data_IF_612221284761
#
_entry.id   IF_612221284761
#
_cell.length_a   1.000
_cell.length_b   1.000
_cell.length_c   1.000
_cell.angle_alpha   90.00
_cell.angle_beta   90.00
_cell.angle_gamma   90.00
#
_symmetry.space_group_name_H-M   'P 1'
#
loop_
_entity.id
_entity.type
_entity.pdbx_description
1 polymer ?
#
# COMPACT_ATOMS: atom_id res chain seq x y z
N UNK A 1 -38.99 4.69 -30.05
CA UNK A 1 -38.73 5.75 -28.85
C UNK A 1 -37.91 5.03 -27.75
N UNK A 2 -37.74 4.06 -27.75
CA UNK A 2 -37.55 2.56 -27.15
C UNK A 2 -36.33 1.86 -27.24
N UNK A 3 -35.77 1.97 -28.49
CA UNK A 3 -34.32 1.11 -29.05
C UNK A 3 -33.49 2.44 -28.83
N UNK A 4 -33.75 3.64 -28.79
CA UNK A 4 -32.51 5.00 -28.89
C UNK A 4 -32.03 4.60 -27.65
N UNK A 5 -33.06 4.77 -26.87
CA UNK A 5 -32.56 4.96 -24.98
C UNK A 5 -31.49 3.32 -24.50
N UNK A 6 -32.74 2.48 -24.97
CA UNK A 6 -31.57 1.35 -24.38
C UNK A 6 -30.06 0.93 -25.68
N UNK A 7 -30.06 1.42 -26.39
CA UNK A 7 -28.71 1.66 -27.27
C UNK A 7 -27.72 3.08 -26.51
N UNK A 8 -28.08 3.93 -26.26
CA UNK A 8 -27.29 5.04 -25.49
C UNK A 8 -27.40 4.71 -23.93
N UNK A 9 -28.37 3.50 -23.06
CA UNK A 9 -27.44 2.94 -21.87
C UNK A 9 -26.50 2.21 -21.81
N UNK A 10 -26.78 0.91 -23.53
CA UNK A 10 -25.83 0.30 -23.25
C UNK A 10 -24.28 0.72 -23.63
N UNK A 11 -23.65 1.85 -24.89
CA UNK A 11 -23.11 2.78 -24.49
C UNK A 11 -22.89 3.21 -23.62
N UNK A 12 -23.46 3.91 -22.53
CA UNK A 12 -22.84 4.11 -21.51
C UNK A 12 -22.34 3.07 -20.20
N UNK A 13 -22.76 1.85 -20.67
CA UNK A 13 -22.55 0.78 -19.33
C UNK A 13 -21.16 0.50 -20.04
N UNK A 14 -21.00 0.20 -21.12
CA UNK A 14 -19.77 -0.05 -22.37
C UNK A 14 -18.75 1.12 -21.87
N UNK A 15 -19.00 2.18 -21.84
CA UNK A 15 -17.99 2.87 -22.06
C UNK A 15 -17.18 3.00 -20.51
N UNK A 16 -18.36 2.92 -19.54
CA UNK A 16 -18.00 2.55 -17.87
C UNK A 16 -17.07 1.61 -17.88
N UNK A 17 -17.58 0.51 -18.35
CA UNK A 17 -16.86 -1.24 -17.59
C UNK A 17 -15.31 -0.78 -18.42
N UNK A 18 -15.07 -0.11 -19.70
CA UNK A 18 -13.93 -0.17 -20.25
C UNK A 18 -12.90 0.41 -19.26
N UNK A 19 -13.26 2.35 -19.18
CA UNK A 19 -12.51 2.99 -18.56
C UNK A 19 -12.16 2.48 -17.11
N UNK A 20 -13.14 1.71 -16.47
CA UNK A 20 -12.86 0.98 -15.05
C UNK A 20 -11.67 0.11 -15.16
N UNK A 21 -11.50 -1.10 -16.19
CA UNK A 21 -10.57 -1.85 -16.79
C UNK A 21 -9.96 -1.40 -16.94
N UNK A 22 -9.38 -0.42 -17.59
CA UNK A 22 -8.12 0.35 -18.20
C UNK A 22 -7.64 1.58 -16.95
N UNK A 23 -8.33 1.89 -15.96
CA UNK A 23 -7.85 2.43 -14.45
C UNK A 23 -7.66 1.38 -13.63
N UNK A 24 -8.10 0.22 -13.42
CA UNK A 24 -7.84 -0.69 -12.79
C UNK A 24 -6.38 -1.36 -13.86
N UNK A 25 -6.19 -1.45 -14.40
CA UNK A 25 -4.73 -2.03 -15.45
C UNK A 25 -3.65 -0.78 -14.89
N UNK A 26 -3.84 0.41 -15.49
CA UNK A 26 -2.75 1.25 -14.83
C UNK A 26 -2.73 1.20 -13.51
N UNK A 27 -3.49 0.60 -12.48
CA UNK A 27 -3.04 0.92 -11.07
C UNK A 27 -2.30 -0.27 -10.92
N UNK A 28 -1.86 -1.31 -11.38
CA UNK A 28 -1.45 -2.99 -11.11
C UNK A 28 -0.38 -2.71 -12.20
N UNK A 29 -0.37 -2.32 -13.33
CA UNK A 29 1.14 -1.38 -14.16
C UNK A 29 2.09 -0.48 -13.55
N UNK A 30 1.57 0.23 -12.71
CA UNK A 30 2.34 1.35 -11.78
C UNK A 30 2.94 0.58 -10.43
N UNK A 31 1.93 0.01 -9.61
CA UNK A 31 2.33 -1.22 -8.31
C UNK A 31 3.14 -1.86 -9.04
N UNK A 32 3.43 -2.38 -9.80
CA UNK A 32 4.28 -3.66 -10.58
C UNK A 32 5.61 -2.86 -10.71
N UNK A 33 5.52 -1.95 -11.37
CA UNK A 33 6.65 -0.72 -11.59
C UNK A 33 7.21 -0.47 -10.38
N UNK A 34 6.70 -0.13 -9.18
CA UNK A 34 6.72 0.15 -8.01
C UNK A 34 7.81 -0.98 -7.50
N UNK A 35 7.46 -2.06 -7.46
CA UNK A 35 7.94 -3.17 -6.57
C UNK A 35 8.90 -3.29 -7.57
N UNK A 36 9.17 -3.65 -8.58
CA UNK A 36 10.51 -4.10 -9.46
C UNK A 36 11.61 -3.06 -9.18
N UNK A 37 11.15 -1.91 -9.44
CA UNK A 37 12.24 -0.83 -8.54
C UNK A 37 12.58 -0.60 -7.39
N UNK A 38 11.69 -0.88 -6.50
CA UNK A 38 11.89 -1.15 -5.14
C UNK A 38 13.12 -2.41 -5.16
N UNK A 39 12.85 -3.38 -5.45
CA UNK A 39 13.38 -4.70 -5.69
C UNK A 39 14.73 -4.21 -6.19
N UNK A 40 14.76 -3.35 -7.68
CA UNK A 40 16.56 -2.98 -8.08
C UNK A 40 17.15 -2.37 -6.66
N UNK A 41 16.40 -1.23 -6.65
CA UNK A 41 17.15 -0.24 -5.42
C UNK A 41 17.46 -1.57 -4.01
N UNK A 42 16.89 -2.39 -3.45
CA UNK A 42 16.98 -2.76 -2.60
C UNK A 42 18.47 -4.50 -3.06
N UNK A 43 18.26 -5.45 -4.12
CA UNK A 43 19.10 -5.44 -4.52
C UNK A 43 20.96 -4.99 -4.63
N UNK A 44 20.81 -4.04 -5.58
CA UNK A 44 21.66 -2.92 -5.52
C UNK A 44 22.29 -2.48 -3.82
N UNK A 45 21.36 -2.57 -2.96
CA UNK A 45 21.62 -2.16 -1.50
C UNK A 45 21.48 -0.56 -1.64
N UNK A 46 21.04 0.04 -2.48
CA UNK A 46 20.49 1.51 -2.22
C UNK A 46 19.40 1.79 -1.85
N UNK A 47 18.43 0.34 -1.02
CA UNK A 47 17.69 0.54 -0.02
C UNK A 47 17.80 0.07 0.99
N UNK A 48 17.45 -0.12 2.25
CA UNK A 48 17.67 -0.80 3.68
C UNK A 48 16.96 -0.98 4.36
N UNK A 49 15.43 -1.49 3.80
CA UNK A 49 14.12 -1.81 4.35
C UNK A 49 14.10 -2.63 5.56
N UNK A 50 13.64 -2.90 6.65
CA UNK A 50 13.44 -3.48 7.98
C UNK A 50 12.58 -4.86 7.40
N UNK A 51 12.94 -5.98 7.83
CA UNK A 51 12.11 -7.12 6.97
C UNK A 51 11.14 -7.13 8.46
N UNK A 52 11.05 -6.66 9.70
CA UNK A 52 10.11 -6.87 10.23
C UNK A 52 9.09 -6.05 9.98
N UNK A 53 8.67 -4.56 9.50
CA UNK A 53 8.34 -3.98 9.02
C UNK A 53 7.32 -4.55 7.70
N UNK A 54 8.03 -5.13 6.68
CA UNK A 54 7.42 -5.93 5.42
C UNK A 54 7.03 -7.15 5.63
N UNK A 55 7.35 -7.67 6.46
CA UNK A 55 6.58 -8.91 7.44
C UNK A 55 5.09 -8.52 7.91
N UNK A 56 5.30 -7.39 8.81
CA UNK A 56 3.90 -6.72 9.31
C UNK A 56 2.70 -6.28 8.15
N UNK A 57 3.55 -5.63 7.01
CA UNK A 57 2.70 -5.34 5.66
C UNK A 57 2.14 -6.43 5.20
N UNK A 58 2.81 -7.36 5.06
CA UNK A 58 2.70 -8.78 4.49
C UNK A 58 1.38 -9.17 4.90
N UNK A 59 1.15 -9.78 6.23
CA UNK A 59 0.09 -10.07 7.16
C UNK A 59 -0.85 -9.08 6.95
N UNK A 60 -1.12 -7.76 6.83
CA UNK A 60 -1.98 -6.63 6.90
C UNK A 60 -2.00 -6.97 5.61
N UNK A 61 -1.66 -7.03 4.40
CA UNK A 61 -2.27 -7.12 3.02
C UNK A 61 -3.05 -8.31 2.77
N UNK A 62 -3.11 -9.15 3.59
CA UNK A 62 -2.82 -10.80 3.68
C UNK A 62 -4.42 -10.46 4.13
N UNK A 63 -4.92 -10.39 5.43
CA UNK A 63 -5.73 -10.23 6.26
C UNK A 63 -6.85 -9.21 5.67
N UNK A 64 -6.50 -8.03 5.36
CA UNK A 64 -7.32 -7.11 4.44
C UNK A 64 -7.82 -8.10 3.38
N UNK A 65 -7.54 -8.74 2.22
CA UNK A 65 -7.96 -9.05 1.06
C UNK A 65 -8.89 -10.48 1.62
N UNK A 66 -8.49 -10.74 2.75
CA UNK A 66 -8.82 -11.99 3.42
C UNK A 66 -10.38 -11.45 3.92
N UNK A 67 -9.91 -10.38 4.79
CA UNK A 67 -11.76 -9.59 4.87
C UNK A 67 -12.45 -9.08 4.15
N UNK A 68 -11.86 -8.33 2.66
CA UNK A 68 -12.35 -7.90 2.08
C UNK A 68 -13.34 -8.83 0.77
N UNK A 69 -12.54 -9.90 0.59
CA UNK A 69 -13.56 -11.43 -0.05
C UNK A 69 -14.43 -11.97 0.99
N UNK A 70 -14.16 -11.94 1.92
CA UNK A 70 -15.35 -12.42 2.92
C UNK A 70 -16.64 -11.77 3.10
N UNK A 71 -16.78 -10.20 2.30
CA UNK A 71 -17.53 -9.10 2.39
C UNK A 71 -18.63 -9.49 1.00
N UNK A 72 -19.85 -9.23 1.58
CA UNK A 72 -21.05 -9.74 0.01
C UNK A 72 -20.78 -9.09 -1.06
N UNK A 73 -20.20 -7.64 -0.99
CA UNK A 73 -20.08 -6.67 -1.84
C UNK A 73 -18.08 -6.75 -2.77
N UNK A 74 -17.77 -7.85 -2.44
CA UNK A 74 -16.40 -7.64 -3.70
C UNK A 74 -16.05 -8.06 -4.91
N UNK A 75 -15.24 -6.96 -4.99
CA UNK A 75 -14.84 -6.71 -6.65
C UNK A 75 -13.18 -6.94 -6.70
N UNK A 76 -12.77 -7.39 -8.04
CA UNK A 76 -11.70 -7.89 -8.09
C UNK A 76 -11.04 -6.58 -8.65
N UNK A 77 -11.88 -5.96 -9.52
CA UNK A 77 -11.27 -4.31 -10.02
C UNK A 77 -10.66 -3.11 -8.68
N UNK A 78 -11.68 -3.50 -8.07
CA UNK A 78 -11.54 -2.42 -6.94
C UNK A 78 -10.78 -2.89 -6.27
N UNK A 79 -10.65 -4.18 -5.63
CA UNK A 79 -9.54 -4.58 -5.14
C UNK A 79 -7.78 -4.72 -5.94
N UNK A 80 -8.36 -4.10 -6.48
CA UNK A 80 -6.54 -4.31 -7.82
C UNK A 80 -4.95 -4.19 -7.27
N UNK A 81 -5.63 -2.80 -6.68
CA UNK A 81 -4.29 -2.04 -5.38
C UNK A 81 -3.70 -3.05 -4.84
N UNK A 82 -4.66 -3.91 -4.06
CA UNK A 82 -4.33 -4.34 -2.94
C UNK A 82 -4.27 -5.73 -2.97
N UNK A 83 -4.51 -6.55 -4.38
CA UNK A 83 -4.09 -7.53 -4.56
C UNK A 83 -2.74 -7.55 -5.67
N UNK A 84 -1.92 -6.45 -6.09
CA UNK A 84 -0.95 -6.09 -6.54
C UNK A 84 0.06 -5.60 -5.51
N UNK A 85 -0.40 -4.83 -4.48
CA UNK A 85 0.26 -4.69 -2.95
C UNK A 85 0.71 -6.09 -2.61
N UNK A 86 -0.08 -7.19 -2.22
CA UNK A 86 0.34 -8.73 -2.15
C UNK A 86 1.19 -8.91 -3.03
N UNK A 87 1.06 -8.78 -4.03
CA UNK A 87 2.52 -9.38 -4.66
C UNK A 87 3.88 -8.42 -4.87
N UNK A 88 3.67 -7.52 -4.92
CA UNK A 88 4.85 -6.67 -4.16
C UNK A 88 5.58 -6.99 -3.06
N UNK A 89 4.93 -6.88 -1.99
CA UNK A 89 5.15 -6.74 -0.76
C UNK A 89 5.73 -8.31 -0.39
N UNK A 90 5.02 -9.66 -0.63
CA UNK A 90 6.08 -10.90 -1.13
C UNK A 90 7.10 -10.94 -1.73
N UNK A 91 7.07 -10.22 -2.66
CA UNK A 91 8.35 -10.13 -3.24
C UNK A 91 9.43 -9.33 -2.42
N UNK A 92 9.12 -8.55 -2.18
CA UNK A 92 10.32 -7.42 -0.96
C UNK A 92 10.77 -8.48 -0.15
N UNK A 93 9.21 -9.34 0.86
CA UNK A 93 10.13 -10.18 1.82
C UNK A 93 10.96 -11.57 1.42
N UNK A 94 10.53 -11.65 0.40
CA UNK A 94 10.93 -12.81 -0.77
C UNK A 94 13.10 -12.64 -0.83
N UNK A 95 12.98 -11.46 -1.42
CA UNK A 95 13.99 -10.88 -1.31
C UNK A 95 14.82 -10.56 -0.65
N UNK A 96 14.24 -9.91 0.70
CA UNK A 96 14.74 -9.68 2.15
C UNK A 96 15.46 -10.55 2.87
N UNK A 97 14.54 -11.94 2.20
CA UNK A 97 14.92 -13.35 3.51
C UNK A 97 16.43 -13.99 2.59
N UNK A 98 16.12 -14.02 1.25
CA UNK A 98 17.04 -14.24 -0.02
C UNK A 98 18.72 -13.31 0.35
N UNK A 99 18.71 -12.32 0.46
CA UNK A 99 19.65 -11.39 1.16
C UNK A 99 20.25 -11.97 2.46
N UNK A 100 19.77 -12.67 3.25
CA UNK A 100 19.93 -12.78 4.65
C UNK A 100 19.98 -12.21 5.91
N UNK A 101 18.66 -11.10 5.74
CA UNK A 101 18.14 -9.76 6.14
C UNK A 101 17.38 -10.53 7.49
N UNK A 102 17.10 -11.95 7.29
CA UNK A 102 16.16 -12.66 8.02
C UNK A 102 16.61 -13.31 8.98
N UNK A 103 17.29 -13.08 9.23
CA UNK A 103 18.21 -13.42 10.75
C UNK A 103 18.76 -12.78 11.82
N UNK A 104 18.07 -12.52 12.66
CA UNK A 104 17.85 -12.04 14.29
C UNK A 104 18.11 -10.67 14.35
N UNK A 105 17.21 -9.80 13.43
CA UNK A 105 17.05 -8.76 13.74
C UNK A 105 15.75 -8.23 14.86
N UNK A 106 15.98 -8.36 16.45
CA UNK A 106 14.69 -7.77 17.17
C UNK A 106 14.03 -6.88 16.70
N UNK A 107 13.10 -7.37 16.66
CA UNK A 107 12.00 -6.13 16.21
C UNK A 107 11.84 -5.17 17.47
N UNK A 108 11.80 -3.99 16.96
CA UNK A 108 12.00 -3.12 17.85
C UNK A 108 10.58 -2.61 18.27
N UNK A 109 10.11 -1.66 19.35
CA UNK A 109 9.35 -1.97 20.52
C UNK A 109 8.08 -1.37 19.46
N UNK A 110 8.15 -0.54 18.55
CA UNK A 110 6.93 -0.11 17.87
C UNK A 110 6.73 -1.28 16.80
N UNK A 111 7.23 -2.21 16.15
CA UNK A 111 7.43 -3.75 15.68
C UNK A 111 6.32 -4.36 16.45
N UNK A 112 6.91 -4.43 17.90
CA UNK A 112 5.95 -5.32 19.03
C UNK A 112 4.47 -4.56 19.04
N UNK A 113 4.60 -3.44 19.32
CA UNK A 113 3.27 -2.88 19.05
C UNK A 113 1.97 -3.39 18.29
N UNK A 114 2.66 -3.24 16.73
CA UNK A 114 2.62 -3.38 15.52
C UNK A 114 1.53 -4.99 15.72
N UNK A 115 2.54 -5.71 16.24
CA UNK A 115 2.58 -7.25 16.08
C UNK A 115 1.05 -7.48 17.06
N UNK A 116 0.98 -6.76 18.12
CA UNK A 116 0.04 -6.89 19.46
C UNK A 116 -1.21 -6.37 18.48
N UNK A 117 -1.44 -5.19 18.00
CA UNK A 117 -2.73 -4.88 17.61
C UNK A 117 -3.11 -5.93 16.22
N UNK A 118 -1.92 -6.29 15.61
CA UNK A 118 -2.32 -6.79 14.30
C UNK A 118 -3.01 -8.90 15.10
N UNK A 119 -2.32 -8.94 16.12
CA UNK A 119 -2.99 -10.32 16.83
C UNK A 119 -4.24 -9.74 17.35
N UNK A 120 -4.34 -8.76 18.21
CA UNK A 120 -6.05 -8.29 18.22
C UNK A 120 -6.75 -8.04 17.96
N UNK A 121 -6.38 -7.89 16.47
CA UNK A 121 -7.82 -7.61 15.77
C UNK A 121 -8.15 -8.68 14.72
N UNK A 122 -7.02 -9.72 14.60
CA UNK A 122 -7.30 -11.23 14.47
C UNK A 122 -8.24 -11.74 15.19
N UNK A 123 -7.89 -11.48 16.40
CA UNK A 123 -8.75 -12.34 17.69
C UNK A 123 -10.44 -11.75 17.53
N UNK A 124 -10.50 -10.14 17.31
CA UNK A 124 -11.78 -9.72 17.46
C UNK A 124 -12.16 -9.81 16.06
N UNK A 125 -11.74 -9.84 15.14
CA UNK A 125 -12.71 -10.61 13.62
C UNK A 125 -13.11 -11.85 14.00
N UNK A 126 -11.91 -12.78 14.47
CA UNK A 126 -12.29 -13.93 14.53
C UNK A 126 -13.39 -14.38 15.41
N UNK A 127 -13.93 -13.86 16.21
CA UNK A 127 -14.96 -13.83 17.30
C UNK A 127 -16.02 -13.23 16.93
N UNK A 128 -15.80 -11.94 16.22
CA UNK A 128 -17.53 -10.92 15.80
C UNK A 128 -17.57 -11.84 14.23
N UNK A 129 -16.87 -12.64 13.69
CA UNK A 129 -17.06 -12.79 12.12
C UNK A 129 -17.47 -11.85 11.46
N UNK A 130 -16.88 -10.63 11.91
CA UNK A 130 -17.45 -9.33 10.60
C UNK A 130 -16.52 -8.61 9.40
N UNK A 131 -16.64 -8.98 8.83
CA UNK A 131 -15.93 -8.57 7.39
C UNK A 131 -15.46 -6.93 7.76
N UNK A 132 -16.31 -6.05 8.14
CA UNK A 132 -16.22 -4.93 8.65
C UNK A 132 -14.95 -4.75 9.65
N UNK A 133 -14.88 -6.06 10.95
CA UNK A 133 -14.09 -5.38 11.93
C UNK A 133 -12.50 -5.97 11.43
N UNK A 134 -12.53 -6.96 10.52
CA UNK A 134 -11.52 -7.30 10.05
C UNK A 134 -11.04 -6.64 8.74
N UNK A 135 -11.84 -5.64 8.34
CA UNK A 135 -11.14 -4.32 7.28
C UNK A 135 -10.78 -3.62 7.77
N UNK A 136 -11.31 -3.14 8.75
CA UNK A 136 -10.77 -1.55 9.40
C UNK A 136 -9.66 -1.76 10.64
N UNK A 137 -9.79 -2.82 11.33
CA UNK A 137 -9.17 -3.04 12.53
C UNK A 137 -7.20 -3.62 10.85
N UNK A 138 -7.34 -4.23 10.50
CA UNK A 138 -6.43 -4.54 9.25
C UNK A 138 -6.16 -2.84 8.56
N UNK A 139 -6.73 -2.26 8.77
CA UNK A 139 -6.40 -1.03 7.74
C UNK A 139 -5.90 0.04 9.26
N UNK A 140 -5.90 -0.03 10.60
CA UNK A 140 -5.42 0.55 11.92
C UNK A 140 -4.08 -0.38 11.39
N UNK A 141 -4.04 -1.36 11.49
CA UNK A 141 -2.06 -2.24 11.68
C UNK A 141 -1.56 -1.81 10.53
N UNK A 142 -1.58 -1.87 8.90
CA UNK A 142 -0.87 -1.26 7.98
C UNK A 142 -0.60 0.40 8.12
N UNK A 143 -1.54 0.81 9.03
CA UNK A 143 -1.05 2.45 9.11
C UNK A 143 -0.05 2.35 10.02
N UNK A 144 -0.19 2.02 10.89
CA UNK A 144 0.43 1.59 12.15
C UNK A 144 2.58 0.93 11.46
N UNK A 145 1.73 0.38 10.60
CA UNK A 145 3.31 -0.58 9.84
C UNK A 145 4.16 0.56 9.83
N UNK A 146 3.49 1.88 8.83
CA UNK A 146 4.21 3.06 7.95
C UNK A 146 5.06 3.44 9.57
N UNK A 147 5.37 3.37 10.59
CA UNK A 147 5.33 4.32 11.68
C UNK A 147 6.57 4.29 11.87
N UNK A 148 7.39 2.81 11.85
CA UNK A 148 9.07 2.86 12.26
C UNK A 148 9.67 3.45 10.57
N UNK A 149 9.20 3.39 9.58
CA UNK A 149 9.33 4.37 8.35
C UNK A 149 9.94 5.53 8.38
N UNK A 150 8.28 6.05 8.92
CA UNK A 150 7.94 7.70 9.40
C UNK A 150 9.19 8.32 10.57
N UNK A 151 9.44 7.45 11.61
CA UNK A 151 10.10 7.65 12.16
C UNK A 151 11.74 7.75 11.80
N UNK A 152 12.42 6.57 11.33
CA UNK A 152 13.40 6.65 10.76
C UNK A 152 14.09 7.59 9.54
N UNK A 153 12.85 8.35 9.12
CA UNK A 153 12.80 9.07 7.86
C UNK A 153 12.91 10.56 8.76
N UNK A 154 12.83 10.89 9.54
CA UNK A 154 12.37 11.76 10.43
C UNK A 154 13.61 11.81 11.03
N UNK A 155 14.20 11.13 11.33
CA UNK A 155 15.29 10.87 12.56
C UNK A 155 16.55 11.01 11.80
N UNK A 156 16.35 10.60 10.29
CA UNK A 156 17.92 10.41 9.67
C UNK A 156 18.57 11.76 9.58
N UNK A 157 19.77 11.79 9.46
CA UNK A 157 20.71 13.23 9.82
C UNK A 157 21.37 12.95 8.20
N UNK A 158 21.76 11.99 8.24
CA UNK A 158 23.41 12.31 7.01
C UNK A 158 22.99 10.71 6.33
N UNK A 159 23.53 10.90 4.58
CA UNK A 159 23.61 9.62 4.29
C UNK A 159 22.90 9.65 2.52
N UNK A 160 22.70 8.29 2.21
CA UNK A 160 21.19 8.16 0.93
C UNK A 160 20.40 7.99 1.76
N UNK A 161 19.13 8.11 1.41
CA UNK A 161 18.08 7.96 1.79
C UNK A 161 17.40 6.55 2.20
N UNK A 162 17.01 6.63 3.17
CA UNK A 162 17.07 4.77 3.06
C UNK A 162 15.59 4.19 2.33
N UNK A 163 14.82 5.34 1.87
CA UNK A 163 13.60 4.82 0.86
C UNK A 163 13.64 5.42 -0.63
N UNK A 164 13.15 4.89 -1.44
CA UNK A 164 13.15 5.70 -2.93
C UNK A 164 12.05 6.43 -2.88
N UNK A 165 12.31 7.59 -2.98
CA UNK A 165 11.06 8.59 -3.67
C UNK A 165 10.10 7.88 -4.65
N UNK A 166 10.79 8.01 -5.42
CA UNK A 166 10.28 7.49 -6.92
C UNK A 166 9.24 6.25 -6.62
N UNK A 167 9.78 5.23 -5.84
CA UNK A 167 8.78 4.13 -5.94
C UNK A 167 7.43 4.24 -4.99
N UNK A 168 7.40 5.40 -3.70
CA UNK A 168 6.73 6.03 -3.09
C UNK A 168 5.52 6.48 -3.57
N UNK A 169 6.05 7.66 -4.93
CA UNK A 169 5.44 8.72 -5.60
C UNK A 169 4.74 8.03 -6.51
N UNK A 170 5.16 6.96 -7.01
CA UNK A 170 4.01 6.47 -8.02
C UNK A 170 3.09 5.40 -7.37
N UNK A 171 3.28 5.02 -6.01
CA UNK A 171 2.75 4.25 -5.53
C UNK A 171 1.21 5.28 -5.00
N UNK A 172 1.82 6.40 -4.83
CA UNK A 172 0.48 7.48 -4.39
C UNK A 172 -0.29 7.46 -5.66
N UNK A 173 0.25 7.89 -6.27
CA UNK A 173 -0.44 8.09 -8.04
C UNK A 173 -1.47 6.47 -8.56
N UNK A 174 -0.67 5.56 -8.18
CA UNK A 174 -1.55 4.03 -8.11
C UNK A 174 -2.85 4.43 -7.17
N UNK A 175 -2.66 4.45 -5.67
CA UNK A 175 -3.50 4.27 -4.64
C UNK A 175 -4.44 5.42 -5.14
N UNK A 176 -4.20 6.81 -5.69
CA UNK A 176 -5.41 7.77 -5.85
C UNK A 176 -5.95 7.78 -6.99
N UNK A 177 -5.52 6.93 -8.18
CA UNK A 177 -6.58 6.48 -9.03
C UNK A 177 -7.10 5.27 -8.83
N UNK A 178 -6.75 4.19 -7.49
CA UNK A 178 -7.80 3.22 -6.77
C UNK A 178 -9.11 3.77 -6.05
N UNK A 179 -8.55 5.06 -5.71
CA UNK A 179 -9.78 6.31 -4.70
C UNK A 179 -11.37 6.24 -6.02
N UNK A 180 -10.27 6.72 -7.31
CA UNK A 180 -10.95 7.15 -7.76
C UNK A 180 -11.84 6.16 -8.39
N UNK A 181 -11.69 5.07 -8.64
CA UNK A 181 -12.09 3.53 -9.13
C UNK A 181 -13.41 3.68 -8.06
N UNK A 182 -12.90 3.30 -6.85
CA UNK A 182 -14.35 3.14 -5.59
C UNK A 182 -15.33 4.18 -5.46
N UNK A 183 -14.44 4.80 -6.07
CA UNK A 183 -15.67 6.73 -5.82
C UNK A 183 -16.95 6.27 -6.99
N UNK A 184 -15.90 5.94 -8.10
CA UNK A 184 -17.16 6.28 -9.89
C UNK A 184 -18.03 5.00 -9.84
N UNK A 185 -18.19 4.18 -9.17
CA UNK A 185 -19.41 2.84 -8.52
C UNK A 185 -20.28 3.33 -7.63
N UNK A 186 -20.64 2.54 -7.61
CA UNK A 186 -21.61 1.97 -6.45
C UNK A 186 -21.20 2.68 -4.36
N UNK A 187 -20.15 3.09 -5.26
CA UNK A 187 -19.80 4.10 -3.50
C UNK A 187 -19.19 2.92 -2.70
N UNK A 188 -18.35 2.03 -3.09
CA UNK A 188 -17.34 0.70 -1.88
C UNK A 188 -16.69 1.52 -1.09
N UNK A 189 -17.17 1.92 -0.06
CA UNK A 189 -16.95 2.85 1.18
C UNK A 189 -15.56 2.03 1.72
N UNK A 190 -15.78 0.97 1.36
CA UNK A 190 -14.85 -0.26 1.97
C UNK A 190 -13.31 -0.48 1.73
N UNK A 191 -14.06 -1.02 0.44
CA UNK A 191 -12.83 -0.76 -1.02
C UNK A 191 -11.93 0.10 -1.01
N UNK A 192 -12.49 1.35 -0.80
CA UNK A 192 -11.74 3.17 -0.94
C UNK A 192 -10.93 2.86 -0.03
N UNK A 193 -11.14 2.50 1.58
CA UNK A 193 -10.43 3.22 2.84
C UNK A 193 -8.88 2.38 2.80
N UNK A 194 -8.58 1.19 1.80
CA UNK A 194 -7.39 0.68 1.27
C UNK A 194 -6.66 1.73 0.63
N UNK A 195 -6.94 2.27 -0.48
CA UNK A 195 -6.17 3.20 -1.33
C UNK A 195 -6.43 4.23 -0.96
N UNK A 196 -6.98 4.87 -0.25
CA UNK A 196 -7.45 6.36 0.79
C UNK A 196 -6.04 6.77 1.65
N UNK A 197 -5.94 5.27 2.16
CA UNK A 197 -5.04 5.53 3.72
C UNK A 197 -3.45 5.23 2.49
N UNK A 198 -3.31 4.23 1.46
CA UNK A 198 -2.09 4.02 0.81
C UNK A 198 -1.52 5.19 0.51
N UNK A 199 -2.80 6.01 -0.49
CA UNK A 199 -2.11 7.54 -0.85
C UNK A 199 -2.01 8.37 -0.02
N UNK A 200 -2.38 8.82 1.36
CA UNK A 200 -2.00 9.71 2.53
C UNK A 200 -1.07 9.00 2.93
N UNK A 201 -0.34 7.92 3.27
CA UNK A 201 0.56 7.33 3.79
C UNK A 201 2.04 7.62 2.84
N UNK A 202 1.75 7.17 1.62
CA UNK A 202 2.81 7.28 0.84
C UNK A 202 3.27 9.03 0.38
N UNK A 203 2.17 9.84 0.56
CA UNK A 203 2.53 11.38 0.30
C UNK A 203 3.50 11.54 1.82
N UNK A 204 2.96 11.13 2.69
CA UNK A 204 3.83 11.36 3.85
C UNK A 204 5.12 11.27 3.98
N UNK A 205 5.56 10.02 3.40
CA UNK A 205 6.77 9.38 3.00
C UNK A 205 7.30 10.21 2.05
N UNK A 206 6.88 10.25 1.04
CA UNK A 206 7.47 11.46 0.23
C UNK A 206 7.93 12.57 0.29
N UNK A 207 6.78 13.44 1.40
CA UNK A 207 7.47 14.93 2.29
C UNK A 207 8.35 14.73 2.82
N UNK A 208 8.47 13.08 3.76
CA UNK A 208 9.75 13.15 4.63
C UNK A 208 11.21 13.30 3.99
N UNK A 209 11.26 12.33 2.79
CA UNK A 209 12.21 12.00 1.34
C UNK A 209 12.71 13.54 0.86
N UNK A 210 11.64 13.84 0.51
CA UNK A 210 11.66 15.48 -0.20
C UNK A 210 12.37 16.46 0.82
N UNK A 211 11.94 16.31 2.29
CA UNK A 211 12.65 17.47 3.18
C UNK A 211 13.99 16.95 3.30
N UNK A 212 14.88 15.75 3.52
CA UNK A 212 15.33 15.43 4.11
C UNK A 212 16.50 15.68 3.05
N UNK A 213 16.33 15.53 1.46
CA UNK A 213 17.08 15.47 0.27
C UNK A 213 17.52 17.86 0.77
N UNK A 214 16.81 18.08 0.86
CA UNK A 214 16.51 19.73 0.80
C UNK A 214 17.31 19.82 2.13
N UNK A 215 17.54 19.12 2.93
CA UNK A 215 18.10 19.71 4.46
C UNK A 215 19.42 19.45 3.81
N UNK A 216 20.09 17.98 3.41
CA UNK A 216 21.14 17.70 2.95
C UNK A 216 21.84 18.47 1.90
N UNK A 217 21.02 18.91 0.60
CA UNK A 217 21.50 19.92 0.29
C UNK A 217 22.17 21.39 0.73
N UNK A 218 21.35 21.84 1.69
CA UNK A 218 21.48 22.99 2.18
C UNK A 218 22.98 22.65 3.48
N UNK A 219 23.16 21.71 3.70
CA UNK A 219 24.57 21.32 4.85
C UNK A 219 25.95 21.35 3.91
N UNK A 220 25.44 20.79 2.50
CA UNK A 220 26.96 20.53 1.27
C UNK A 220 26.62 21.67 1.26
N UNK A 221 26.26 23.04 1.16
CA UNK A 221 26.86 24.69 0.68
C UNK A 221 27.07 25.31 1.97
N UNK A 222 27.43 24.94 2.93
CA UNK A 222 28.30 25.39 3.83
C UNK A 222 29.52 24.59 4.19
N UNK A 223 29.75 23.95 3.81
CA UNK A 223 30.92 22.92 3.99
C UNK A 223 31.75 22.97 2.80
#
# INVERSE_FOLDING_TARGET
>A
MRTGVLKALAERIFNYLTATLLAAGVVVLLDVWVGAWYGVKLVRGKSQPRLATWLIFEIGVVMSLVAYFASHDHSFVKAALNLTDFVVVSVIVGLLFLQGRGGGIPFSRNEQVCLVICCVTLVAWALTKTAWVGFVGFQVVMTVAYLPTIESMWRWKAGASPEPVEAWSVNAVAALIGVGLDVSGRHDYVAMLYPLRACLLCLIVVGLVVRWERLNRRGAMVR
#
